data_IF_153215724881
#
_entry.id   IF_153215724881
#
_cell.length_a   1.000
_cell.length_b   1.000
_cell.length_c   1.000
_cell.angle_alpha   90.00
_cell.angle_beta   90.00
_cell.angle_gamma   90.00
#
_symmetry.space_group_name_H-M   'P 1'
#
loop_
_entity.id
_entity.type
_entity.pdbx_description
1 polymer ?
#
# COMPACT_ATOMS: atom_id res chain seq x y z
N UNK A 1 -0.80 -0.34 6.02
CA UNK A 1 -1.76 -1.10 5.43
C UNK A 1 -2.14 -0.47 3.66
N UNK A 2 -1.43 -0.38 3.39
CA UNK A 2 -1.68 -0.45 1.72
C UNK A 2 -1.43 -1.44 0.79
N UNK A 3 -0.93 -2.82 1.39
CA UNK A 3 -1.03 -4.27 0.68
C UNK A 3 -2.56 -4.63 0.75
N UNK A 4 -2.67 -4.90 2.20
CA UNK A 4 -3.98 -5.69 2.50
C UNK A 4 -5.22 -4.59 1.66
N UNK A 5 -5.11 -3.58 1.42
CA UNK A 5 -6.51 -2.89 1.27
C UNK A 5 -6.57 -2.80 -0.66
N UNK A 6 -5.02 -3.01 -1.20
CA UNK A 6 -4.80 -2.97 -2.62
C UNK A 6 -5.27 -4.54 -3.11
N UNK A 7 -4.90 -5.36 -2.03
CA UNK A 7 -5.20 -7.04 -2.17
C UNK A 7 -7.05 -7.18 -2.57
N UNK A 8 -7.32 -6.57 -1.69
CA UNK A 8 -9.41 -6.78 -1.20
C UNK A 8 -9.89 -5.67 -2.07
N UNK A 9 -9.22 -4.83 -3.02
CA UNK A 9 -9.73 -3.69 -3.95
C UNK A 9 -10.25 -4.91 -5.27
N UNK A 10 -9.38 -5.75 -5.57
CA UNK A 10 -9.19 -6.76 -6.44
C UNK A 10 -11.07 -7.28 -6.25
N UNK A 11 -11.09 -7.85 -5.23
CA UNK A 11 -12.80 -8.77 -5.03
C UNK A 11 -13.77 -8.28 -5.35
N UNK A 12 -13.84 -6.39 -5.30
CA UNK A 12 -15.05 -6.13 -5.54
C UNK A 12 -15.14 -5.98 -7.14
N UNK A 13 -14.40 -6.31 -7.90
CA UNK A 13 -14.64 -6.02 -9.86
C UNK A 13 -15.73 -7.46 -10.32
N UNK A 14 -15.74 -8.31 -9.41
CA UNK A 14 -16.34 -9.61 -10.12
C UNK A 14 -17.76 -9.79 -9.73
N UNK A 15 -18.35 -8.63 -8.49
CA UNK A 15 -19.73 -9.39 -7.98
C UNK A 15 -20.85 -7.86 -7.26
N UNK A 16 -20.47 -7.14 -7.22
CA UNK A 16 -21.05 -6.31 -6.95
C UNK A 16 -20.66 -4.66 -6.93
N UNK A 17 -21.36 -3.62 -7.06
CA UNK A 17 -20.64 -2.17 -7.22
C UNK A 17 -20.43 -1.78 -5.99
N UNK A 18 -19.01 -1.15 -5.03
CA UNK A 18 -19.43 -0.86 -3.55
C UNK A 18 -19.10 0.83 -4.36
N UNK A 19 -19.68 1.75 -3.02
CA UNK A 19 -19.79 3.10 -3.28
C UNK A 19 -18.30 3.53 -2.36
N UNK A 20 -17.86 4.17 -3.11
CA UNK A 20 -16.57 5.15 -2.29
C UNK A 20 -17.31 6.51 -2.10
N UNK A 21 -16.18 7.32 -0.92
CA UNK A 21 -16.52 8.63 -0.90
C UNK A 21 -16.19 9.54 -2.81
N UNK A 22 -17.12 10.35 -2.65
CA UNK A 22 -17.45 11.39 -3.59
C UNK A 22 -17.56 13.01 -2.94
N UNK A 23 -16.97 13.93 -3.91
CA UNK A 23 -17.19 15.40 -3.46
C UNK A 23 -18.30 15.62 -2.79
N UNK A 24 -19.67 15.17 -3.16
CA UNK A 24 -20.95 14.95 -2.50
C UNK A 24 -20.92 14.61 -1.35
N UNK A 25 -20.36 13.46 -1.07
CA UNK A 25 -20.63 12.73 0.21
C UNK A 25 -18.53 11.64 0.56
N UNK A 26 -18.02 12.73 1.45
CA UNK A 26 -16.65 12.77 1.31
C UNK A 26 -16.11 12.13 2.46
N UNK A 27 -17.09 12.11 3.51
CA UNK A 27 -17.27 11.10 5.21
C UNK A 27 -17.69 9.54 4.44
N UNK A 28 -17.94 8.95 3.53
CA UNK A 28 -19.11 8.22 2.87
C UNK A 28 -18.44 6.38 4.13
N UNK A 29 -18.86 5.74 4.85
CA UNK A 29 -17.88 4.81 5.13
C UNK A 29 -18.12 3.77 4.30
N UNK A 30 -17.48 2.63 3.85
CA UNK A 30 -17.08 1.76 3.02
C UNK A 30 -17.51 0.50 3.63
N UNK A 31 -18.30 -0.42 2.98
CA UNK A 31 -18.58 -1.82 3.57
C UNK A 31 -18.66 -2.61 2.31
N UNK A 32 -17.08 -3.11 1.94
CA UNK A 32 -16.71 -3.88 1.04
C UNK A 32 -17.17 -5.40 1.74
N UNK A 33 -17.84 -6.50 0.36
CA UNK A 33 -17.70 -7.70 0.88
C UNK A 33 -16.86 -8.29 1.70
N UNK A 34 -17.37 -9.24 2.73
CA UNK A 34 -16.31 -10.17 3.59
C UNK A 34 -15.45 -8.80 4.25
N UNK A 35 -15.88 -7.99 4.80
CA UNK A 35 -14.25 -7.08 5.28
C UNK A 35 -15.76 -6.18 6.37
N UNK A 36 -14.97 -5.64 7.38
CA UNK A 36 -15.59 -4.91 8.75
C UNK A 36 -15.58 -3.65 7.67
N UNK A 37 -16.88 -3.13 8.17
CA UNK A 37 -17.19 -1.63 7.75
C UNK A 37 -15.71 -0.48 7.73
N UNK A 38 -15.36 -0.15 6.76
CA UNK A 38 -14.15 0.35 6.49
C UNK A 38 -14.67 1.98 6.62
N UNK A 39 -13.83 2.39 7.78
CA UNK A 39 -14.15 4.25 8.10
C UNK A 39 -14.10 4.92 6.77
N UNK A 40 -14.51 6.15 6.40
CA UNK A 40 -13.84 7.07 5.33
C UNK A 40 -12.14 7.05 5.76
N UNK A 41 -11.83 7.09 6.66
CA UNK A 41 -10.26 7.39 6.54
C UNK A 41 -9.63 6.62 6.68
N UNK A 42 -10.24 5.28 6.82
CA UNK A 42 -9.31 3.75 6.72
C UNK A 42 -9.20 3.78 5.03
N UNK A 43 -9.53 4.02 4.41
CA UNK A 43 -9.54 3.47 3.08
C UNK A 43 -8.20 4.32 1.86
N UNK A 44 -7.53 3.78 0.98
CA UNK A 44 -6.60 4.44 0.77
C UNK A 44 -6.78 6.01 0.07
N UNK A 45 -5.71 7.05 0.44
CA UNK A 45 -6.35 8.33 0.00
C UNK A 45 -6.16 8.51 -0.84
N UNK A 46 -5.77 7.73 -1.97
CA UNK A 46 -6.15 8.10 -3.68
C UNK A 46 -7.17 7.43 -4.28
N UNK A 47 -7.68 6.89 -3.22
CA UNK A 47 -9.80 6.75 -3.74
C UNK A 47 -10.54 7.95 -2.91
N UNK A 48 -9.92 8.95 -2.35
CA UNK A 48 -10.72 9.77 -1.77
C UNK A 48 -10.70 11.00 -3.55
N UNK A 49 -12.19 11.73 -3.19
CA UNK A 49 -12.31 12.61 -4.37
C UNK A 49 -11.10 14.03 -4.25
N UNK A 50 -10.78 13.81 -2.49
CA UNK A 50 -9.96 15.00 -2.31
C UNK A 50 -7.93 14.97 -2.43
N UNK A 51 -7.72 14.02 -2.80
CA UNK A 51 -6.07 13.36 -2.96
C UNK A 51 -6.18 14.43 -4.54
N UNK A 52 -4.54 15.15 -4.45
CA UNK A 52 -4.04 15.78 -4.61
C UNK A 52 -3.16 14.88 -5.87
N UNK A 53 -2.45 13.22 -5.68
CA UNK A 53 -2.48 12.34 -6.64
C UNK A 53 -3.25 11.38 -7.55
N UNK A 54 -4.72 11.98 -7.84
CA UNK A 54 -5.41 11.44 -8.82
C UNK A 54 -4.68 10.66 -9.93
N UNK A 55 -3.89 11.14 -10.76
CA UNK A 55 -3.03 10.25 -11.84
C UNK A 55 -3.20 8.87 -11.24
N UNK A 56 -2.12 9.26 -10.22
CA UNK A 56 -1.55 7.85 -9.84
C UNK A 56 -2.61 6.58 -8.83
N UNK A 57 -3.69 7.47 -8.49
CA UNK A 57 -4.83 6.83 -8.26
C UNK A 57 -5.77 6.25 -9.52
N UNK A 58 -5.93 6.64 -10.74
CA UNK A 58 -5.96 6.09 -11.87
C UNK A 58 -5.05 5.49 -12.12
N UNK A 59 -3.94 5.56 -12.27
CA UNK A 59 -2.62 4.36 -12.98
C UNK A 59 -3.13 3.19 -12.08
N UNK A 60 -3.37 3.04 -10.64
CA UNK A 60 -3.14 1.92 -9.83
C UNK A 60 -4.32 1.42 -10.46
N UNK A 61 -5.63 2.15 -10.02
CA UNK A 61 -7.09 1.47 -10.69
C UNK A 61 -6.97 0.69 -12.09
N UNK A 62 -6.46 1.40 -13.04
CA UNK A 62 -6.67 0.59 -14.27
C UNK A 62 -5.48 -0.68 -14.51
N UNK A 63 -4.59 -0.64 -13.44
CA UNK A 63 -3.76 -2.35 -13.30
C UNK A 63 -5.10 -3.13 -12.92
N UNK A 64 -6.14 -3.20 -12.37
CA UNK A 64 -7.24 -3.87 -12.03
C UNK A 64 -7.80 -4.46 -12.92
N UNK A 65 -8.49 -3.55 -13.73
CA UNK A 65 -9.17 -4.27 -15.04
C UNK A 65 -8.31 -5.22 -15.55
N UNK A 66 -6.76 -5.26 -15.72
CA UNK A 66 -6.40 -6.53 -16.21
C UNK A 66 -5.76 -7.96 -15.54
N UNK A 67 -6.67 -7.46 -14.18
CA UNK A 67 -6.66 -8.88 -13.43
C UNK A 67 -6.54 -10.27 -13.59
N UNK A 68 -8.18 -10.55 -14.41
CA UNK A 68 -8.87 -11.39 -14.66
C UNK A 68 -7.81 -12.32 -16.01
N UNK A 69 -7.16 -11.47 -16.65
CA UNK A 69 -6.37 -11.85 -17.87
C UNK A 69 -4.79 -12.28 -17.05
N UNK A 70 -4.67 -12.01 -15.72
CA UNK A 70 -3.13 -12.54 -15.36
C UNK A 70 -3.08 -13.31 -14.94
N UNK A 71 -1.67 -14.62 -15.51
CA UNK A 71 -1.44 -15.64 -14.78
C UNK A 71 -1.17 -16.01 -13.40
N UNK A 72 -0.88 -15.03 -12.87
CA UNK A 72 -0.34 -14.99 -11.60
C UNK A 72 -0.23 -13.50 -11.21
N UNK A 73 -0.60 -13.46 -9.95
CA UNK A 73 -0.44 -12.16 -8.56
C UNK A 73 0.77 -12.90 -7.86
N UNK A 74 1.72 -11.96 -8.00
CA UNK A 74 3.40 -12.21 -7.28
C UNK A 74 2.91 -11.05 -6.14
N UNK A 75 2.47 -12.03 -4.78
CA UNK A 75 2.43 -10.75 -3.37
C UNK A 75 3.38 -10.60 -2.55
N UNK A 76 4.07 -9.29 -2.59
CA UNK A 76 5.01 -9.61 -1.40
C UNK A 76 4.36 -9.41 0.16
N UNK A 77 4.44 -10.44 0.32
CA UNK A 77 3.85 -11.00 1.56
C UNK A 77 4.37 -12.63 2.21
N UNK A 78 4.07 -12.83 3.63
CA UNK A 78 4.28 -14.10 3.62
C UNK A 78 2.51 -14.78 4.11
N UNK A 79 2.68 -16.24 4.14
CA UNK A 79 1.13 -16.49 4.09
C UNK A 79 0.87 -16.60 5.28
N UNK A 80 1.34 -16.71 6.18
CA UNK A 80 0.88 -16.49 7.92
C UNK A 80 1.04 -14.98 7.97
N UNK A 81 1.15 -14.12 7.58
CA UNK A 81 0.50 -12.79 7.83
C UNK A 81 -1.00 -12.52 7.00
N UNK A 82 -0.85 -12.97 5.80
CA UNK A 82 -2.58 -12.59 5.28
C UNK A 82 -3.07 -13.68 5.00
N UNK A 83 -3.30 -15.03 5.32
CA UNK A 83 -3.74 -16.21 5.09
C UNK A 83 -5.17 -16.34 4.50
N UNK A 84 -6.07 -15.25 5.12
CA UNK A 84 -7.54 -15.31 4.84
C UNK A 84 -7.69 -14.85 3.21
N UNK A 85 -6.63 -13.10 3.51
CA UNK A 85 -6.41 -12.66 2.12
C UNK A 85 -6.29 -13.25 1.17
N UNK A 86 -4.88 -13.78 1.05
CA UNK A 86 -4.35 -15.16 0.05
C UNK A 86 -6.01 -16.05 0.05
N UNK A 87 -6.31 -16.53 0.89
CA UNK A 87 -7.32 -17.64 -0.07
C UNK A 87 -8.71 -17.11 -0.34
N UNK A 88 -9.28 -15.48 -0.28
CA UNK A 88 -9.81 -14.56 -0.90
C UNK A 88 -9.90 -14.50 -2.43
N UNK A 89 -8.29 -14.31 -2.20
CA UNK A 89 -7.89 -13.80 -4.02
C UNK A 89 -8.05 -14.66 -4.75
N UNK A 90 -6.94 -15.81 -3.66
CA UNK A 90 -7.19 -17.49 -4.98
C UNK A 90 -8.23 -17.52 -5.47
N UNK A 91 -10.12 -17.08 -5.47
CA UNK A 91 -11.21 -17.33 -5.72
C UNK A 91 -10.97 -17.06 -7.23
N UNK A 92 -10.66 -15.44 -7.47
CA UNK A 92 -10.21 -14.50 -8.36
C UNK A 92 -9.12 -14.85 -9.24
N UNK A 93 -8.03 -14.85 -9.00
CA UNK A 93 -6.66 -15.30 -9.79
C UNK A 93 -5.88 -16.11 -8.90
N UNK A 94 -4.89 -16.65 -9.38
CA UNK A 94 -3.76 -17.30 -8.88
C UNK A 94 -3.20 -16.48 -8.35
N UNK A 95 -2.59 -16.57 -6.99
CA UNK A 95 -2.13 -15.78 -5.54
C UNK A 95 -0.85 -16.70 -5.64
N UNK A 96 0.18 -15.69 -5.81
CA UNK A 96 1.96 -16.68 -5.06
C UNK A 96 2.15 -15.64 -3.89
N UNK A 97 2.33 -15.70 -2.79
CA UNK A 97 3.22 -15.01 -1.67
C UNK A 97 4.29 -15.64 -1.83
N UNK A 98 5.07 -14.32 -2.01
CA UNK A 98 6.82 -14.16 -2.57
C UNK A 98 7.65 -13.63 -1.55
N UNK A 99 7.06 -13.41 -0.19
CA UNK A 99 7.61 -12.09 0.29
C UNK A 99 8.79 -12.94 1.39
N UNK A 100 8.93 -11.98 2.56
CA UNK A 100 8.95 -10.72 2.26
C UNK A 100 10.72 -10.58 0.97
N UNK A 101 10.55 -9.56 -0.17
CA UNK A 101 10.94 -9.94 -1.31
C UNK A 101 12.75 -8.71 -0.80
N UNK A 102 12.32 -7.81 -0.07
CA UNK A 102 13.12 -6.95 0.51
C UNK A 102 14.26 -8.04 0.95
N UNK A 103 15.33 -8.78 1.02
CA UNK A 103 16.34 -8.64 1.56
C UNK A 103 17.23 -8.07 1.72
N UNK A 104 17.75 -8.11 2.80
CA UNK A 104 19.20 -7.28 3.18
C UNK A 104 19.90 -7.68 2.90
N UNK A 105 20.81 -6.83 1.35
CA UNK A 105 21.92 -7.41 0.97
C UNK A 105 23.42 -7.41 1.85
N UNK A 106 23.45 -9.10 1.63
CA UNK A 106 24.43 -9.80 2.77
C UNK A 106 26.17 -9.20 2.08
N UNK A 107 25.88 -8.99 1.02
CA UNK A 107 27.08 -8.36 0.30
C UNK A 107 26.78 -6.83 -0.36
N UNK A 108 27.54 -5.94 -0.12
CA UNK A 108 27.93 -4.45 -0.63
C UNK A 108 28.19 -4.39 -2.30
N UNK A 109 27.96 -5.51 -2.99
CA UNK A 109 28.06 -5.29 -4.04
C UNK A 109 27.08 -5.80 -5.36
N UNK A 110 26.21 -5.40 -5.39
CA UNK A 110 25.09 -4.87 -5.54
C UNK A 110 24.83 -4.12 -6.58
N UNK A 111 25.23 -3.83 -7.38
CA UNK A 111 24.83 -2.39 -7.84
C UNK A 111 23.09 -1.80 -8.69
N UNK A 112 22.33 -3.05 -7.91
CA UNK A 112 20.69 -2.76 -7.72
C UNK A 112 20.30 -1.81 -6.63
N UNK A 113 20.29 -0.41 -7.15
CA UNK A 113 19.80 0.25 -6.08
C UNK A 113 18.66 0.95 -6.60
N UNK A 114 17.38 0.64 -5.22
CA UNK A 114 16.02 0.76 -5.58
C UNK A 114 15.64 2.84 -4.82
N UNK A 115 16.49 3.06 -4.53
CA UNK A 115 16.92 4.12 -3.96
C UNK A 115 16.15 5.29 -4.84
N UNK A 116 15.39 6.19 -4.82
CA UNK A 116 14.45 7.28 -4.77
C UNK A 116 15.40 8.33 -4.74
N UNK A 117 15.96 8.18 -3.79
CA UNK A 117 17.04 9.69 -3.08
C UNK A 117 17.96 9.14 -2.87
N UNK A 118 19.53 10.28 -3.12
CA UNK A 118 20.85 9.57 -2.01
C UNK A 118 20.50 9.72 -0.37
N UNK A 119 20.65 8.59 -0.04
CA UNK A 119 21.08 8.41 1.32
C UNK A 119 21.84 9.83 2.09
N UNK A 120 21.19 10.31 3.27
CA UNK A 120 22.09 11.07 3.99
C UNK A 120 23.13 10.14 4.72
N UNK A 121 24.03 10.61 5.05
CA UNK A 121 25.09 10.00 5.57
C UNK A 121 24.91 10.21 7.48
N UNK A 122 23.99 9.37 7.80
CA UNK A 122 23.37 9.28 9.44
C UNK A 122 23.76 8.15 9.92
N UNK A 123 24.68 7.06 9.86
CA UNK A 123 24.62 5.82 9.83
C UNK A 123 26.13 5.93 11.44
N UNK A 124 26.90 7.22 10.73
CA UNK A 124 27.91 7.16 12.40
C UNK A 124 27.06 7.76 13.38
N UNK A 125 26.14 8.67 13.10
CA UNK A 125 25.24 9.39 14.10
C UNK A 125 24.21 8.04 15.06
N UNK A 126 23.51 7.52 14.21
CA UNK A 126 23.03 6.35 14.63
C UNK A 126 24.19 5.16 14.83
N UNK A 127 24.87 4.87 14.84
CA UNK A 127 25.91 3.81 15.54
C UNK A 127 26.15 4.83 16.93
N UNK A 128 26.34 6.00 16.95
CA UNK A 128 26.76 6.79 18.56
C UNK A 128 25.57 6.57 19.70
N UNK A 129 24.27 5.71 19.21
CA UNK A 129 23.45 5.54 20.14
C UNK A 129 23.03 4.20 21.16
N UNK A 130 22.68 4.43 22.28
CA UNK A 130 22.53 2.92 22.68
C UNK A 130 21.69 2.07 22.23
N UNK A 131 21.38 1.02 22.23
CA UNK A 131 20.66 0.20 21.42
C UNK A 131 18.87 0.75 21.88
N UNK A 132 17.93 0.12 20.72
CA UNK A 132 16.87 0.99 20.93
C UNK A 132 16.64 2.52 21.44
N UNK A 133 16.94 3.07 21.13
CA UNK A 133 17.18 4.43 22.00
C UNK A 133 16.53 5.45 20.54
N UNK A 134 16.40 5.00 19.31
CA UNK A 134 16.11 5.75 18.66
C UNK A 134 15.13 5.55 17.47
N UNK A 135 14.10 6.78 17.14
CA UNK A 135 12.62 6.57 16.64
C UNK A 135 13.26 6.85 15.71
N UNK A 136 12.99 5.77 14.28
CA UNK A 136 12.91 6.02 13.12
C UNK A 136 11.46 6.72 12.30
N UNK A 137 11.81 7.77 11.87
CA UNK A 137 9.95 8.09 11.11
C UNK A 137 10.21 8.40 9.72
N UNK A 138 9.76 7.90 8.98
CA UNK A 138 9.45 7.93 8.16
C UNK A 138 8.33 7.91 7.25
N UNK A 139 7.70 9.00 6.49
CA UNK A 139 6.60 8.58 5.75
C UNK A 139 6.21 8.20 4.14
N UNK A 140 7.32 7.41 4.02
CA UNK A 140 8.05 6.71 2.45
C UNK A 140 8.37 7.94 1.52
N UNK A 141 9.08 7.88 0.05
CA UNK A 141 8.97 8.29 -0.80
C UNK A 141 7.85 9.84 -1.30
N UNK A 142 7.15 9.41 -1.40
CA UNK A 142 5.99 10.19 -1.42
C UNK A 142 5.12 10.57 -0.60
N UNK A 143 4.87 12.22 -0.13
CA UNK A 143 4.33 12.71 0.69
C UNK A 143 3.75 13.91 0.97
N UNK A 144 2.84 14.27 1.18
CA UNK A 144 2.27 15.69 1.05
C UNK A 144 1.47 16.44 2.31
N UNK A 145 1.92 17.27 2.86
CA UNK A 145 1.98 17.60 4.08
C UNK A 145 1.10 19.43 3.42
N UNK A 146 -0.15 19.80 3.84
CA UNK A 146 -0.65 21.17 4.64
C UNK A 146 0.16 21.64 5.47
N UNK A 147 0.85 22.94 4.98
CA UNK A 147 1.62 23.71 6.08
C UNK A 147 0.53 24.56 6.54
N UNK A 148 0.88 24.64 8.15
CA UNK A 148 -0.35 25.28 8.83
C UNK A 148 0.23 26.45 8.95
N UNK A 149 -0.57 27.41 8.55
CA UNK A 149 -0.33 28.70 8.97
C UNK A 149 -0.78 28.99 10.14
N UNK A 150 -0.29 29.39 10.92
CA UNK A 150 -0.29 29.66 12.79
C UNK A 150 -1.09 31.13 11.65
N UNK A 151 -2.38 31.08 12.80
CA UNK A 151 -3.25 32.05 12.92
C UNK A 151 -2.98 32.96 14.69
#
# INVERSE_FOLDING_TARGET
MGPVLCSRLITITNAETVAFPTEAEPGLDVQLPRMPLLKHDEIPSFLHPSDPFTVLGRAILGQFKKLSKSSYVLMDTIQELELETIEEMSKVCIVKPVGPLFKIPETTNTTIRGDLMKADDCLDWLSSKPPASVVYISFGSIVYFKARTSE
#
